data_IF_692868612584
#
_entry.id   IF_692868612584
#
_cell.length_a   1.000
_cell.length_b   1.000
_cell.length_c   1.000
_cell.angle_alpha   90.00
_cell.angle_beta   90.00
_cell.angle_gamma   90.00
#
_symmetry.space_group_name_H-M   'P 1'
#
loop_
_entity.id
_entity.type
_entity.pdbx_description
1 polymer ?
#
# COMPACT_ATOMS: atom_id res chain seq x y z
N UNK A 1 -9.14 33.81 -23.29
CA UNK A 1 -8.85 33.89 -21.91
C UNK A 1 -7.57 33.25 -21.34
N UNK A 2 -6.45 33.26 -21.08
CA UNK A 2 -5.43 32.37 -20.42
C UNK A 2 -5.63 31.64 -19.24
N UNK A 3 -6.64 32.07 -18.41
CA UNK A 3 -7.61 31.71 -17.67
C UNK A 3 -7.80 30.19 -17.50
N UNK A 4 -8.82 30.18 -18.62
CA UNK A 4 -9.65 29.25 -18.91
C UNK A 4 -8.82 27.90 -19.59
N UNK A 5 -8.16 28.21 -20.40
CA UNK A 5 -6.86 27.03 -21.01
C UNK A 5 -6.04 26.74 -19.63
N UNK A 6 -5.83 27.34 -18.69
CA UNK A 6 -4.90 26.78 -17.85
C UNK A 6 -5.50 26.10 -16.52
N UNK A 7 -6.48 26.50 -16.47
CA UNK A 7 -8.37 25.70 -15.63
C UNK A 7 -8.14 24.05 -16.02
N UNK A 8 -8.05 24.19 -17.82
CA UNK A 8 -8.74 22.77 -18.21
C UNK A 8 -7.26 21.88 -18.46
N UNK A 9 -5.99 22.65 -18.62
CA UNK A 9 -4.89 21.31 -18.02
C UNK A 9 -4.69 21.53 -16.89
N UNK A 10 -5.10 22.00 -15.59
CA UNK A 10 -5.00 21.77 -14.34
C UNK A 10 -6.04 20.62 -14.03
N UNK A 11 -7.37 20.64 -14.64
CA UNK A 11 -8.18 19.48 -14.41
C UNK A 11 -7.79 18.71 -14.84
N UNK A 12 -6.88 18.37 -16.36
CA UNK A 12 -6.38 16.95 -16.99
C UNK A 12 -4.94 16.28 -16.46
N UNK A 13 -4.28 17.56 -15.64
CA UNK A 13 -2.98 17.30 -14.81
C UNK A 13 -3.39 16.61 -12.97
N UNK A 14 -4.85 17.39 -12.87
CA UNK A 14 -4.92 16.74 -11.96
C UNK A 14 -6.17 14.98 -11.64
N UNK A 15 -6.75 15.07 -12.65
CA UNK A 15 -7.29 13.30 -13.07
C UNK A 15 -6.82 12.92 -13.32
N UNK A 16 -5.29 12.73 -14.34
CA UNK A 16 -4.01 11.95 -14.05
C UNK A 16 -3.06 11.83 -13.02
N UNK A 17 -2.84 12.31 -12.30
CA UNK A 17 -2.36 12.31 -11.17
C UNK A 17 -3.64 11.51 -9.95
N UNK A 18 -4.61 12.12 -9.72
CA UNK A 18 -5.03 10.59 -8.98
C UNK A 18 -6.04 9.57 -9.40
N UNK A 19 -5.74 9.47 -10.78
CA UNK A 19 -5.46 8.15 -11.20
C UNK A 19 -4.20 7.29 -10.78
N UNK A 20 -3.22 8.15 -11.03
CA UNK A 20 -2.06 6.91 -10.88
C UNK A 20 -1.88 7.15 -9.06
N UNK A 21 -2.43 7.67 -8.18
CA UNK A 21 -2.45 7.64 -7.00
C UNK A 21 -3.44 6.42 -6.87
N UNK A 22 -4.61 6.35 -7.49
CA UNK A 22 -6.02 5.15 -6.76
C UNK A 22 -5.25 4.42 -7.29
N UNK A 23 -3.95 4.32 -8.68
CA UNK A 23 -3.33 3.05 -8.53
C UNK A 23 -2.44 2.31 -7.93
N UNK A 24 -1.40 3.46 -7.22
CA UNK A 24 -0.67 2.91 -5.73
C UNK A 24 -1.58 2.34 -4.78
N UNK A 25 -2.48 2.72 -4.44
CA UNK A 25 -3.64 2.65 -3.32
C UNK A 25 -3.82 1.16 -3.34
N UNK A 26 -4.49 1.20 -4.78
CA UNK A 26 -5.19 -0.15 -5.42
C UNK A 26 -3.95 -1.54 -4.68
N UNK A 27 -3.15 -1.33 -5.58
CA UNK A 27 -1.63 -2.06 -5.58
C UNK A 27 -1.08 -2.17 -3.79
N UNK A 28 -1.12 -1.35 -2.85
CA UNK A 28 -0.71 -1.86 -1.76
C UNK A 28 -1.92 -2.55 -1.18
N UNK A 29 -3.32 -2.29 -1.31
CA UNK A 29 -3.77 -2.94 -0.79
C UNK A 29 -4.20 -4.63 -0.92
N UNK A 30 -4.20 -4.70 -2.50
CA UNK A 30 -3.63 -6.08 -2.60
C UNK A 30 -2.60 -6.54 -2.54
N UNK A 31 -1.48 -6.07 -2.06
CA UNK A 31 -0.28 -6.84 -1.53
C UNK A 31 -0.78 -7.15 -0.21
N UNK A 32 -1.20 -5.87 0.76
CA UNK A 32 -1.80 -6.30 1.99
C UNK A 32 -2.52 -7.64 2.37
N UNK A 33 -3.90 -7.48 1.30
CA UNK A 33 -4.50 -8.86 1.26
C UNK A 33 -3.97 -9.96 1.11
N UNK A 34 -2.77 -10.32 0.39
CA UNK A 34 -2.05 -11.53 0.23
C UNK A 34 -1.23 -11.88 1.22
N UNK A 35 -0.58 -10.85 2.33
CA UNK A 35 -0.27 -11.26 3.67
C UNK A 35 -1.53 -11.92 4.61
N UNK A 36 -2.63 -11.23 4.50
CA UNK A 36 -3.70 -11.94 5.20
C UNK A 36 -4.03 -13.21 5.05
N UNK A 37 -3.79 -13.30 3.88
CA UNK A 37 -4.68 -14.72 3.16
C UNK A 37 -3.57 -15.79 3.57
N UNK A 38 -2.20 -15.58 3.62
CA UNK A 38 -0.92 -16.23 3.19
C UNK A 38 -1.31 -16.63 5.33
N UNK A 39 -1.33 -15.93 5.75
CA UNK A 39 -1.50 -16.28 7.63
C UNK A 39 -2.98 -16.80 7.72
N UNK A 40 -3.70 -16.58 7.27
CA UNK A 40 -5.04 -17.43 7.30
C UNK A 40 -4.72 -18.74 7.22
N UNK A 41 -3.64 -19.09 5.73
CA UNK A 41 -4.01 -20.65 5.27
C UNK A 41 -2.50 -20.92 6.29
N UNK A 42 -1.94 -20.29 7.17
CA UNK A 42 -0.88 -20.46 8.32
C UNK A 42 0.07 -20.95 7.44
N UNK A 43 0.93 -20.70 5.80
CA UNK A 43 1.97 -20.63 5.24
C UNK A 43 3.07 -19.97 5.83
N UNK A 44 3.93 -19.80 6.67
CA UNK A 44 4.24 -18.70 7.50
C UNK A 44 5.45 -18.29 6.28
N UNK A 45 6.19 -19.29 5.51
CA UNK A 45 7.09 -19.27 4.70
C UNK A 45 6.54 -17.57 3.35
N UNK A 46 5.53 -18.46 3.16
CA UNK A 46 4.40 -17.37 2.26
C UNK A 46 4.10 -15.85 2.71
N UNK A 47 3.68 -16.13 4.14
CA UNK A 47 3.16 -14.76 4.66
C UNK A 47 4.52 -13.75 4.80
N UNK A 48 6.02 -14.58 5.35
CA UNK A 48 6.90 -13.54 5.21
C UNK A 48 7.47 -13.38 4.00
N UNK A 49 7.20 -14.06 2.68
CA UNK A 49 7.19 -13.08 1.45
C UNK A 49 6.82 -12.21 1.41
N UNK A 50 5.23 -12.51 1.20
CA UNK A 50 4.59 -11.56 1.12
C UNK A 50 4.65 -10.17 1.79
N UNK A 51 5.20 -10.23 3.16
CA UNK A 51 5.31 -9.28 4.39
C UNK A 51 6.10 -8.32 3.80
N UNK A 52 7.41 -8.86 2.98
CA UNK A 52 8.64 -8.51 2.54
C UNK A 52 7.77 -7.20 1.31
N UNK A 53 7.32 -8.14 0.30
CA UNK A 53 6.84 -6.95 -0.40
C UNK A 53 5.69 -6.42 -0.53
N UNK A 54 4.87 -6.65 0.47
CA UNK A 54 3.80 -5.25 0.97
C UNK A 54 4.52 -4.42 2.09
N UNK A 55 5.56 -4.50 2.92
CA UNK A 55 6.46 -3.45 3.80
C UNK A 55 6.91 -2.55 1.93
N UNK A 56 7.49 -3.03 1.21
CA UNK A 56 7.86 -2.65 -0.18
C UNK A 56 6.74 -1.01 -0.51
N UNK A 57 5.70 -1.78 -0.96
CA UNK A 57 4.76 -1.20 -1.65
C UNK A 57 4.05 0.00 -0.51
N UNK A 58 3.88 -0.87 0.82
CA UNK A 58 4.01 0.91 1.62
C UNK A 58 4.34 1.41 1.55
N UNK A 59 6.02 1.70 1.93
CA UNK A 59 7.02 2.55 2.14
C UNK A 59 6.94 3.21 0.62
N UNK A 60 6.71 2.85 -0.90
CA UNK A 60 6.09 3.74 -1.89
C UNK A 60 5.25 4.50 -1.71
N UNK A 61 4.14 3.94 -1.20
CA UNK A 61 2.61 4.38 -1.01
C UNK A 61 3.07 5.58 -0.46
N UNK A 62 3.57 5.80 0.39
CA UNK A 62 3.90 6.59 1.91
C UNK A 62 5.10 7.91 1.30
N UNK A 63 6.05 7.37 0.36
CA UNK A 63 6.66 8.52 -0.67
C UNK A 63 6.01 9.23 -1.44
N UNK A 64 4.83 8.56 -2.30
CA UNK A 64 4.02 8.97 -3.01
C UNK A 64 3.16 10.09 -2.43
N UNK A 65 2.96 10.07 -1.24
CA UNK A 65 1.79 10.74 -0.47
C UNK A 65 0.36 10.08 -0.51
N UNK A 66 0.22 8.65 -0.69
CA UNK A 66 -1.17 8.17 -0.60
C UNK A 66 -1.30 7.70 0.75
N UNK A 67 -0.19 7.26 1.50
CA UNK A 67 -0.75 7.07 3.12
C UNK A 67 0.23 8.68 3.72
N UNK A 68 -0.47 8.77 4.93
CA UNK A 68 0.50 9.07 5.47
C UNK A 68 1.91 8.64 6.48
N UNK A 69 3.00 8.86 6.50
CA UNK A 69 4.01 8.15 7.63
C UNK A 69 3.51 7.52 8.59
N UNK A 70 2.65 7.98 9.63
CA UNK A 70 2.04 7.56 10.55
C UNK A 70 1.12 6.16 10.17
N UNK A 71 0.43 6.24 9.07
CA UNK A 71 -0.38 5.11 8.43
C UNK A 71 0.38 4.25 8.09
N UNK A 72 1.59 4.32 7.20
CA UNK A 72 1.94 3.36 6.63
C UNK A 72 2.63 2.53 8.03
N UNK A 73 3.86 3.10 8.51
CA UNK A 73 3.89 2.86 10.08
C UNK A 73 2.90 1.62 10.82
N UNK A 74 1.85 2.04 11.04
CA UNK A 74 0.96 1.33 11.81
C UNK A 74 0.62 0.12 10.71
N UNK A 75 0.45 0.57 9.64
CA UNK A 75 0.01 -0.97 8.92
C UNK A 75 1.39 -1.92 8.99
N UNK A 76 2.44 -1.83 8.75
CA UNK A 76 3.60 -2.57 8.74
C UNK A 76 3.64 -3.16 10.12
N UNK A 77 3.72 -2.43 10.96
CA UNK A 77 3.61 -2.97 12.24
C UNK A 77 2.67 -3.99 12.88
N UNK A 78 1.43 -3.83 12.31
CA UNK A 78 0.09 -4.77 12.09
C UNK A 78 0.55 -6.15 11.88
N UNK A 79 0.94 -6.28 10.27
CA UNK A 79 1.00 -6.69 9.64
C UNK A 79 2.60 -7.56 9.74
N UNK A 80 3.40 -6.99 10.80
CA UNK A 80 4.48 -7.58 10.98
C UNK A 80 4.49 -8.51 12.51
N UNK A 81 3.56 -7.94 13.07
CA UNK A 81 2.84 -8.77 14.39
C UNK A 81 2.45 -10.07 14.38
N UNK A 82 1.37 -10.04 13.52
CA UNK A 82 0.49 -11.07 12.94
C UNK A 82 1.63 -12.25 11.86
N UNK A 83 2.15 -11.97 11.57
CA UNK A 83 3.47 -12.54 10.48
C UNK A 83 4.15 -13.32 11.81
N UNK A 84 4.86 -12.46 12.61
CA UNK A 84 5.50 -12.68 13.82
C UNK A 84 4.73 -14.44 14.43
N UNK A 85 3.20 -14.17 14.89
CA UNK A 85 2.45 -14.67 15.38
C UNK A 85 2.16 -16.32 15.17
N UNK A 86 2.47 -17.01 13.69
CA UNK A 86 2.31 -17.76 13.18
C UNK A 86 3.17 -18.56 13.48
N UNK A 87 4.60 -18.22 13.33
CA UNK A 87 5.79 -18.76 14.32
C UNK A 87 5.69 -19.69 15.67
N UNK A 88 5.22 -18.46 16.83
CA UNK A 88 4.91 -18.86 17.82
C UNK A 88 3.65 -19.78 18.43
N UNK A 89 2.72 -19.78 17.28
CA UNK A 89 1.44 -20.80 17.30
C UNK A 89 1.44 -22.03 17.56
N UNK A 90 2.63 -22.70 17.03
CA UNK A 90 2.83 -23.87 17.28
C UNK A 90 3.39 -24.55 18.70
#
# INVERSE_FOLDING_TARGET
MANHESARKRIRQTAKRTERLRKVRTTTRTFMKRVRAAIQSGDKSNAEASLKQAISQIDRAVTKGVFHRKTGSRYIARLSSQVARLGVAA
#
